data_IF_545733621482
#
_entry.id   IF_545733621482
#
_cell.length_a   1.000
_cell.length_b   1.000
_cell.length_c   1.000
_cell.angle_alpha   90.00
_cell.angle_beta   90.00
_cell.angle_gamma   90.00
#
_symmetry.space_group_name_H-M   'P 1'
#
loop_
_entity.id
_entity.type
_entity.pdbx_description
1 polymer ?
#
# COMPACT_ATOMS: atom_id res chain seq x y z
N UNK A 1 3.95 20.84 -14.82
CA UNK A 1 4.79 21.35 -13.90
C UNK A 1 6.20 20.69 -14.26
N UNK A 2 7.21 21.30 -14.40
CA UNK A 2 8.22 21.01 -14.36
C UNK A 2 8.78 19.79 -13.38
N UNK A 3 9.34 18.50 -13.28
CA UNK A 3 9.86 17.75 -12.13
C UNK A 3 10.40 18.61 -11.55
N UNK A 4 9.97 18.86 -10.10
CA UNK A 4 10.96 19.64 -8.98
C UNK A 4 12.22 19.10 -9.13
N UNK A 5 13.40 20.24 -8.54
CA UNK A 5 14.68 19.71 -8.05
C UNK A 5 14.50 18.30 -7.47
N UNK A 6 13.57 18.20 -6.06
CA UNK A 6 13.59 16.75 -5.56
C UNK A 6 13.50 16.00 -6.16
N UNK A 7 12.54 15.27 -7.41
CA UNK A 7 12.58 14.78 -7.68
C UNK A 7 13.29 13.81 -8.85
N UNK A 8 13.83 14.76 -9.68
CA UNK A 8 15.00 14.17 -10.07
C UNK A 8 16.21 13.74 -9.46
N UNK A 9 16.97 14.59 -8.29
CA UNK A 9 18.00 14.20 -7.22
C UNK A 9 17.61 13.21 -6.98
N UNK A 10 16.41 12.99 -6.17
CA UNK A 10 16.00 11.28 -5.57
C UNK A 10 16.12 10.37 -6.50
N UNK A 11 15.69 10.51 -7.81
CA UNK A 11 15.95 9.68 -8.94
C UNK A 11 17.44 9.01 -9.28
N UNK A 12 18.26 10.49 -9.14
CA UNK A 12 19.05 10.58 -10.00
C UNK A 12 20.01 9.31 -8.98
N UNK A 13 19.92 9.88 -7.51
CA UNK A 13 20.23 8.71 -6.66
C UNK A 13 19.87 7.35 -6.23
N UNK A 14 18.32 7.13 -6.63
CA UNK A 14 18.07 5.93 -6.60
C UNK A 14 19.13 4.83 -8.19
N UNK A 15 19.09 5.87 -8.78
CA UNK A 15 20.05 5.71 -10.13
C UNK A 15 21.78 4.85 -9.43
N UNK A 16 22.15 6.10 -8.76
CA UNK A 16 23.91 5.91 -8.58
C UNK A 16 23.56 4.62 -7.59
N UNK A 17 22.70 4.27 -6.68
CA UNK A 17 22.65 3.44 -5.40
C UNK A 17 22.08 2.16 -5.31
N UNK A 18 21.34 1.81 -6.58
CA UNK A 18 21.40 0.78 -7.04
C UNK A 18 22.37 -0.43 -7.09
N UNK A 19 22.10 -1.23 -6.44
CA UNK A 19 22.97 -2.33 -6.31
C UNK A 19 23.45 -3.24 -7.68
N UNK A 20 24.27 -3.96 -7.75
CA UNK A 20 24.69 -4.70 -9.50
C UNK A 20 23.61 -5.56 -9.10
N UNK A 21 22.62 -6.34 -8.44
CA UNK A 21 21.58 -6.96 -8.05
C UNK A 21 20.32 -6.68 -8.71
N UNK A 22 20.30 -5.38 -8.96
CA UNK A 22 19.06 -3.95 -9.28
C UNK A 22 18.04 -3.86 -7.47
N UNK A 23 19.15 -4.47 -6.67
CA UNK A 23 18.13 -4.16 -4.89
C UNK A 23 18.39 -2.73 -4.74
N UNK A 24 17.70 -2.34 -3.87
CA UNK A 24 17.67 -1.34 -2.87
C UNK A 24 18.12 -1.70 -1.52
N UNK A 25 18.92 -1.10 -0.73
CA UNK A 25 18.81 -1.41 0.71
C UNK A 25 17.34 -0.53 1.45
N UNK A 26 16.97 -1.03 2.37
CA UNK A 26 15.80 -0.47 3.70
C UNK A 26 16.30 0.95 3.89
N UNK A 27 17.30 0.89 4.39
CA UNK A 27 17.75 2.35 4.79
C UNK A 27 19.03 2.68 4.47
N UNK A 28 19.29 3.98 4.60
CA UNK A 28 20.43 4.59 4.44
C UNK A 28 21.12 5.20 5.66
N UNK A 29 22.27 5.53 5.51
CA UNK A 29 23.02 6.72 6.62
C UNK A 29 22.42 8.30 6.11
N UNK A 30 22.31 9.23 6.96
CA UNK A 30 21.55 10.53 6.64
C UNK A 30 22.49 11.12 5.72
N UNK A 31 23.73 10.25 5.23
CA UNK A 31 24.74 11.27 4.81
C UNK A 31 24.22 10.37 3.15
N UNK A 32 23.32 9.46 3.03
CA UNK A 32 22.64 8.84 1.61
C UNK A 32 24.43 8.09 0.94
N UNK A 33 25.04 7.40 1.89
CA UNK A 33 26.52 7.05 1.33
C UNK A 33 26.07 5.64 1.26
N UNK A 34 25.87 5.14 2.35
CA UNK A 34 25.87 3.36 2.32
C UNK A 34 24.42 3.29 3.46
N UNK A 35 24.52 1.87 3.39
CA UNK A 35 23.48 1.28 4.29
C UNK A 35 23.83 1.72 5.71
N UNK A 36 22.50 1.60 6.17
CA UNK A 36 21.90 1.72 8.07
C UNK A 36 21.19 0.66 7.91
N UNK A 37 20.45 -0.27 7.35
CA UNK A 37 19.88 -1.62 7.27
C UNK A 37 19.96 -2.23 6.22
N UNK A 38 20.92 -3.42 5.37
CA UNK A 38 21.26 -3.56 4.30
C UNK A 38 20.42 -5.03 3.52
N UNK A 39 18.82 -4.72 4.65
CA UNK A 39 17.80 -5.80 4.17
C UNK A 39 17.25 -5.36 2.58
N UNK A 40 16.70 -6.26 1.62
CA UNK A 40 16.63 -5.65 0.40
C UNK A 40 15.44 -5.73 -0.30
N UNK A 41 14.14 -6.30 0.70
CA UNK A 41 12.71 -7.20 0.45
C UNK A 41 11.60 -5.85 -0.29
N UNK A 42 12.31 -4.93 0.06
CA UNK A 42 11.78 -3.40 -0.28
C UNK A 42 12.13 -2.50 -1.29
N UNK A 43 12.94 -2.84 -2.34
CA UNK A 43 13.09 -2.93 -3.87
C UNK A 43 11.88 -2.55 -4.71
N UNK A 44 10.85 -2.85 -4.07
CA UNK A 44 9.65 -2.71 -5.05
C UNK A 44 8.78 -1.37 -4.72
N UNK A 45 9.27 -0.70 -3.78
CA UNK A 45 9.02 0.91 -3.44
C UNK A 45 9.64 1.72 -4.73
N UNK A 46 10.85 1.63 -4.80
CA UNK A 46 11.23 2.12 -5.59
C UNK A 46 10.53 2.36 -7.06
N UNK A 47 9.97 1.42 -7.48
CA UNK A 47 9.89 1.33 -8.74
C UNK A 47 8.76 2.06 -9.49
N UNK A 48 7.50 2.25 -8.68
CA UNK A 48 6.52 3.27 -9.34
C UNK A 48 7.32 4.98 -9.61
N UNK A 49 7.72 5.33 -8.35
CA UNK A 49 8.48 6.48 -8.33
C UNK A 49 9.40 6.63 -9.55
N UNK A 50 10.35 5.59 -10.54
CA UNK A 50 11.29 5.49 -11.32
C UNK A 50 10.11 5.57 -12.55
N UNK A 51 9.24 4.59 -12.38
CA UNK A 51 8.41 4.53 -13.93
C UNK A 51 8.11 5.58 -14.15
N UNK A 52 7.27 7.03 -13.20
CA UNK A 52 6.44 7.70 -13.30
C UNK A 52 7.40 8.82 -14.13
N UNK A 53 8.55 8.71 -12.91
CA UNK A 53 9.53 9.73 -13.13
C UNK A 53 10.82 9.64 -14.68
N UNK A 54 10.57 8.36 -15.25
CA UNK A 54 10.94 7.95 -16.14
C UNK A 54 9.69 8.44 -17.52
N UNK A 55 8.58 8.54 -17.10
CA UNK A 55 7.65 8.97 -17.99
C UNK A 55 7.64 10.56 -18.16
N UNK A 56 7.86 11.07 -17.48
CA UNK A 56 7.66 12.48 -16.96
C UNK A 56 9.32 13.25 -17.81
N UNK A 57 9.85 12.46 -17.64
CA UNK A 57 11.15 13.21 -18.01
C UNK A 57 11.54 12.46 -19.49
N UNK A 58 11.32 11.59 -19.98
CA UNK A 58 11.85 10.71 -20.81
C UNK A 58 12.93 10.03 -20.39
N UNK A 59 14.31 10.30 -19.66
CA UNK A 59 15.35 9.69 -19.22
C UNK A 59 14.94 8.03 -18.97
N UNK A 60 16.06 7.60 -19.92
CA UNK A 60 15.78 5.70 -19.78
C UNK A 60 16.60 5.45 -19.09
N UNK A 61 17.23 5.76 -18.20
CA UNK A 61 18.03 5.60 -17.23
C UNK A 61 17.04 4.97 -15.50
N UNK A 62 16.14 6.06 -15.33
CA UNK A 62 15.22 5.48 -14.58
C UNK A 62 14.60 4.35 -14.90
N UNK A 63 14.05 4.03 -16.26
CA UNK A 63 13.02 2.91 -16.72
C UNK A 63 13.98 1.79 -16.31
N UNK A 64 15.57 1.98 -16.56
CA UNK A 64 15.98 0.66 -16.54
C UNK A 64 16.52 0.20 -15.66
N UNK A 65 16.32 0.87 -14.29
CA UNK A 65 16.73 1.06 -12.88
C UNK A 65 15.16 0.73 -12.12
N UNK A 66 13.91 1.03 -12.75
CA UNK A 66 12.59 0.30 -12.75
C UNK A 66 12.59 -1.42 -12.68
N UNK A 67 12.88 -1.64 -13.55
CA UNK A 67 12.99 -2.90 -14.20
C UNK A 67 14.07 -3.81 -13.62
N UNK A 68 15.17 -3.86 -13.05
CA UNK A 68 16.21 -4.05 -12.55
C UNK A 68 15.38 -4.17 -11.49
N UNK A 69 15.29 -3.33 -10.34
CA UNK A 69 14.18 -3.22 -9.34
C UNK A 69 13.27 -4.35 -9.01
N UNK A 70 12.04 -4.75 -10.14
CA UNK A 70 11.31 -5.47 -10.39
C UNK A 70 11.51 -6.59 -10.50
N UNK A 71 12.50 -7.12 -11.49
CA UNK A 71 13.36 -7.97 -11.73
C UNK A 71 13.72 -9.10 -10.43
N UNK A 72 14.60 -8.10 -9.40
CA UNK A 72 15.18 -8.49 -8.11
C UNK A 72 14.15 -8.93 -7.18
N UNK A 73 12.77 -8.07 -7.52
CA UNK A 73 11.61 -8.25 -5.75
C UNK A 73 10.65 -9.63 -6.22
N UNK A 74 10.39 -9.45 -8.18
CA UNK A 74 10.06 -10.60 -8.47
C UNK A 74 10.81 -11.83 -8.00
N UNK A 75 12.31 -11.99 -8.35
CA UNK A 75 12.66 -13.57 -7.95
C UNK A 75 12.94 -13.37 -6.62
N UNK A 76 13.30 -12.39 -5.75
CA UNK A 76 13.66 -12.65 -4.32
C UNK A 76 12.28 -12.34 -2.88
N UNK A 77 11.35 -11.96 -3.95
CA UNK A 77 9.82 -11.22 -2.82
C UNK A 77 8.96 -12.35 -3.12
N UNK A 78 8.85 -12.20 -4.97
CA UNK A 78 7.50 -12.60 -4.96
C UNK A 78 7.48 -14.00 -5.32
N UNK A 79 8.34 -14.58 -5.96
CA UNK A 79 9.09 -16.22 -6.30
C UNK A 79 8.61 -17.04 -4.96
N UNK A 80 9.34 -16.60 -4.01
CA UNK A 80 9.20 -17.49 -2.73
C UNK A 80 8.19 -16.94 -1.41
N UNK A 81 7.91 -15.58 -2.24
CA UNK A 81 6.36 -15.80 -1.59
C UNK A 81 6.98 -14.59 0.38
N UNK A 82 7.98 -14.05 0.58
CA UNK A 82 8.59 -13.50 1.16
C UNK A 82 8.17 -11.76 1.56
N UNK A 83 7.19 -11.66 1.38
CA UNK A 83 6.52 -10.07 1.43
C UNK A 83 6.71 -9.47 2.65
N UNK A 84 7.82 -8.90 2.74
CA UNK A 84 8.05 -8.01 4.19
C UNK A 84 8.23 -6.80 4.46
N UNK A 85 7.47 -6.30 5.28
CA UNK A 85 7.43 -5.11 5.71
C UNK A 85 8.47 -3.84 5.88
N UNK A 86 8.40 -2.53 4.80
CA UNK A 86 9.63 -1.99 4.64
C UNK A 86 9.45 -0.54 6.20
N UNK A 87 8.33 -1.05 7.00
CA UNK A 87 8.39 0.37 8.02
C UNK A 87 9.63 0.22 9.32
N UNK A 88 10.27 1.12 9.26
CA UNK A 88 11.37 0.69 10.35
C UNK A 88 11.21 0.17 11.71
N UNK A 89 9.60 0.09 12.24
CA UNK A 89 9.26 -0.61 13.68
C UNK A 89 9.25 -1.98 13.06
N UNK A 90 9.04 -2.25 12.09
CA UNK A 90 8.24 -3.74 12.29
C UNK A 90 9.86 -4.62 10.77
N UNK A 91 10.79 -4.05 11.64
CA UNK A 91 11.71 -4.77 10.26
C UNK A 91 11.97 -6.18 10.40
N UNK A 92 11.79 -6.80 9.04
CA UNK A 92 12.01 -7.83 8.76
C UNK A 92 10.52 -9.25 8.91
N UNK A 93 9.51 -8.29 9.69
CA UNK A 93 8.18 -9.34 9.55
C UNK A 93 7.27 -8.84 8.44
N UNK A 94 7.23 -9.89 8.30
CA UNK A 94 6.16 -10.44 7.02
C UNK A 94 4.95 -9.92 6.93
N UNK A 95 4.96 -9.07 5.89
CA UNK A 95 3.34 -8.23 5.84
C UNK A 95 3.03 -8.18 4.71
N UNK A 96 1.36 -7.68 4.61
CA UNK A 96 0.97 -7.67 3.23
C UNK A 96 1.25 -6.07 2.92
N UNK A 97 1.89 -5.51 2.98
CA UNK A 97 2.22 -3.83 2.54
C UNK A 97 2.83 -3.33 1.06
N UNK A 98 4.17 -4.43 0.76
CA UNK A 98 4.69 -4.72 -0.27
C UNK A 98 3.77 -5.52 -1.41
N UNK A 99 2.87 -6.02 -0.95
CA UNK A 99 1.73 -6.62 -2.60
C UNK A 99 0.91 -5.61 -3.30
N UNK A 100 1.03 -4.71 -2.81
CA UNK A 100 0.46 -3.65 -3.34
C UNK A 100 1.17 -1.87 -3.96
N UNK A 101 2.41 -2.76 -4.27
CA UNK A 101 3.11 -1.94 -5.26
C UNK A 101 2.61 -2.33 -6.75
N UNK A 102 2.43 -1.11 -7.47
CA UNK A 102 2.06 -0.83 -8.45
C UNK A 102 2.69 -1.35 -10.04
N UNK A 103 2.03 -2.78 -10.18
CA UNK A 103 2.61 -3.45 -10.99
C UNK A 103 1.89 -3.31 -12.00
N UNK A 104 2.86 -2.79 -13.14
CA UNK A 104 2.05 -2.20 -14.83
C UNK A 104 0.87 -3.75 -15.02
N UNK A 105 -0.21 -3.98 -14.87
CA UNK A 105 -0.79 -4.80 -15.21
C UNK A 105 -1.16 -5.33 -16.48
N UNK A 106 -0.53 -4.57 -17.95
CA UNK A 106 -0.63 -4.84 -18.88
C UNK A 106 0.23 -6.03 -19.53
N UNK A 107 1.12 -6.18 -18.60
CA UNK A 107 1.80 -7.68 -19.14
C UNK A 107 1.35 -8.83 -18.97
N UNK A 108 1.53 -9.88 -19.45
CA UNK A 108 0.92 -11.22 -19.02
C UNK A 108 1.96 -11.74 -17.93
N UNK A 109 2.88 -11.42 -17.93
CA UNK A 109 4.10 -12.08 -16.99
C UNK A 109 3.32 -11.09 -15.56
N UNK A 110 3.26 -9.87 -15.65
CA UNK A 110 3.08 -9.21 -14.64
C UNK A 110 1.57 -9.32 -14.12
N UNK A 111 0.63 -9.51 -15.07
CA UNK A 111 -0.59 -10.11 -14.83
C UNK A 111 -0.96 -11.13 -13.41
N UNK A 112 -0.22 -12.33 -13.48
CA UNK A 112 0.22 -13.28 -13.03
C UNK A 112 0.62 -12.99 -11.42
N UNK A 113 1.57 -12.33 -11.51
CA UNK A 113 2.60 -11.89 -10.36
C UNK A 113 1.62 -10.94 -9.87
N UNK A 114 0.81 -9.69 -10.20
CA UNK A 114 -0.38 -9.36 -9.65
C UNK A 114 -1.16 -9.99 -8.98
N UNK A 115 -2.09 -10.81 -9.37
CA UNK A 115 -3.23 -11.68 -8.76
C UNK A 115 -2.03 -12.72 -7.83
N UNK A 116 -1.12 -13.25 -7.77
CA UNK A 116 -0.92 -13.81 -6.90
C UNK A 116 -0.74 -12.88 -5.52
N UNK A 117 0.36 -11.69 -5.69
CA UNK A 117 0.42 -10.11 -4.90
C UNK A 117 -1.25 -10.53 -4.03
N UNK A 118 -1.86 -10.03 -4.73
CA UNK A 118 -3.10 -9.51 -4.63
C UNK A 118 -3.93 -10.49 -3.92
N UNK A 119 -3.66 -11.83 -4.04
CA UNK A 119 -4.58 -13.11 -3.41
C UNK A 119 -3.82 -13.13 -2.28
N UNK A 120 -2.69 -12.91 -1.66
CA UNK A 120 -1.66 -13.08 -0.94
C UNK A 120 -2.27 -11.72 -0.13
N UNK A 121 -2.23 -10.66 -0.12
CA UNK A 121 -2.87 -9.11 0.61
C UNK A 121 -3.91 -9.62 1.30
N UNK A 122 -4.65 -10.19 0.52
CA UNK A 122 -6.11 -10.59 0.88
C UNK A 122 -6.38 -11.20 1.39
N UNK A 123 -5.78 -12.42 2.01
CA UNK A 123 -5.29 -13.40 3.14
C UNK A 123 -5.44 -12.79 4.82
N UNK A 124 -5.11 -11.66 4.85
CA UNK A 124 -4.91 -10.80 5.70
C UNK A 124 -6.07 -9.82 6.25
N UNK A 125 -7.16 -9.82 5.39
CA UNK A 125 -8.35 -8.45 5.47
C UNK A 125 -9.38 -9.66 6.21
N UNK A 126 -10.12 -9.02 7.09
CA UNK A 126 -11.13 -9.17 8.08
C UNK A 126 -12.49 -9.37 7.01
N UNK A 127 -13.12 -10.26 6.69
CA UNK A 127 -14.01 -10.20 5.74
C UNK A 127 -15.43 -10.04 6.46
N UNK A 128 -15.57 -10.63 7.50
CA UNK A 128 -16.97 -9.61 8.63
C UNK A 128 -16.68 -9.33 10.14
N UNK A 129 -17.20 -8.08 10.54
CA UNK A 129 -17.15 -8.10 11.94
C UNK A 129 -17.38 -9.04 12.88
N UNK A 130 -16.47 -8.81 14.29
CA UNK A 130 -16.97 -9.70 15.52
C UNK A 130 -17.17 -8.67 16.63
N UNK A 131 -17.79 -9.21 17.28
CA UNK A 131 -17.85 -8.30 19.05
C UNK A 131 -16.63 -8.02 19.59
N UNK A 132 -16.57 -6.38 19.70
CA UNK A 132 -15.21 -5.56 19.80
C UNK A 132 -15.81 -4.78 21.23
N UNK A 133 -14.80 -5.18 22.01
CA UNK A 133 -15.63 -4.67 23.38
C UNK A 133 -14.58 -2.96 23.66
N UNK A 134 -15.33 -1.90 22.59
CA UNK A 134 -14.80 -0.76 22.30
C UNK A 134 -15.75 0.25 22.79
N UNK A 135 -15.20 1.84 23.35
CA UNK A 135 -15.73 2.75 23.64
C UNK A 135 -15.79 4.19 22.48
N UNK A 136 -14.68 3.31 21.34
CA UNK A 136 -15.11 4.35 20.14
C UNK A 136 -16.22 3.89 19.09
N UNK A 137 -16.86 4.95 18.58
CA UNK A 137 -17.37 4.72 17.74
C UNK A 137 -17.45 4.40 16.43
N UNK A 138 -16.10 4.22 15.88
CA UNK A 138 -15.36 4.28 14.78
C UNK A 138 -15.64 2.31 15.11
N UNK A 139 -15.38 1.75 16.02
CA UNK A 139 -15.38 0.26 16.19
C UNK A 139 -16.37 -0.20 16.74
N UNK A 140 -16.64 0.46 17.55
CA UNK A 140 -18.27 0.01 18.62
C UNK A 140 -19.17 -0.24 17.49
N UNK A 141 -19.47 0.65 15.85
CA UNK A 141 -20.23 1.10 15.07
C UNK A 141 -20.40 -0.13 14.12
N UNK A 142 -18.99 0.14 13.27
CA UNK A 142 -19.10 -0.46 12.56
C UNK A 142 -17.90 -1.45 12.01
N UNK A 143 -17.02 -2.18 13.41
CA UNK A 143 -16.32 -3.42 13.76
C UNK A 143 -14.90 -3.31 13.17
N UNK A 144 -14.90 -4.32 12.31
CA UNK A 144 -13.41 -4.63 12.22
C UNK A 144 -13.28 -5.08 10.61
N UNK A 145 -14.34 -4.72 10.06
CA UNK A 145 -14.54 -5.40 8.54
C UNK A 145 -13.81 -4.95 7.91
N UNK A 146 -12.69 -5.40 6.90
CA UNK A 146 -11.61 -4.33 5.91
C UNK A 146 -10.91 -3.96 6.21
N UNK A 147 -10.64 -4.12 7.72
CA UNK A 147 -9.57 -3.55 8.18
C UNK A 147 -8.32 -4.79 8.30
N UNK A 148 -7.38 -5.01 7.95
CA UNK A 148 -6.26 -5.93 7.88
C UNK A 148 -4.72 -5.92 9.21
N UNK A 149 -4.44 -7.16 9.36
CA UNK A 149 -3.69 -7.34 10.03
C UNK A 149 -1.99 -6.79 9.73
N UNK A 150 -1.33 -5.55 10.17
CA UNK A 150 -0.52 -5.61 9.56
C UNK A 150 0.92 -6.12 9.24
N UNK A 151 1.07 -7.01 10.46
CA UNK A 151 2.31 -7.74 10.06
C UNK A 151 2.54 -8.82 10.89
N UNK A 152 3.09 -10.14 10.73
CA UNK A 152 3.11 -11.47 11.37
C UNK A 152 4.25 -11.04 12.96
N UNK A 153 3.51 -12.00 13.57
CA UNK A 153 4.28 -11.73 15.05
C UNK A 153 3.86 -10.34 16.42
N UNK A 154 2.74 -9.60 15.51
CA UNK A 154 1.94 -8.99 16.89
C UNK A 154 0.61 -9.36 16.30
N UNK A 155 -0.24 -8.58 16.75
CA UNK A 155 -1.79 -8.28 16.23
C UNK A 155 -2.07 -7.41 16.17
N UNK A 156 -1.53 -5.99 15.76
CA UNK A 156 -1.90 -4.76 15.17
C UNK A 156 -2.66 -5.04 13.79
N UNK A 157 -3.66 -3.93 14.01
CA UNK A 157 -5.03 -4.16 12.80
C UNK A 157 -4.76 -2.53 12.39
N UNK A 158 -4.75 -2.27 10.71
CA UNK A 158 -4.93 -1.29 9.75
C UNK A 158 -5.62 -1.13 8.75
N UNK A 159 -6.08 -0.04 8.09
CA UNK A 159 -6.52 0.41 7.19
C UNK A 159 -6.40 0.41 5.67
N UNK A 160 -4.56 -0.42 5.81
CA UNK A 160 -3.88 -0.25 4.46
C UNK A 160 -4.24 -0.33 2.80
N UNK A 161 -5.47 -1.54 2.98
CA UNK A 161 -5.98 -1.59 1.97
C UNK A 161 -6.50 -0.85 1.38
N UNK A 162 -6.97 0.33 2.10
CA UNK A 162 -7.50 1.76 1.65
C UNK A 162 -7.04 2.17 0.14
N UNK A 163 -4.97 1.99 0.08
CA UNK A 163 -4.35 2.05 -0.78
C UNK A 163 -4.11 1.66 -1.99
N UNK A 164 -4.67 0.59 -2.07
CA UNK A 164 -4.98 -0.89 -2.84
C UNK A 164 -5.84 -0.80 -3.98
N UNK A 165 -6.78 0.39 -3.72
CA UNK A 165 -8.35 0.22 -4.02
C UNK A 165 -8.09 0.65 -6.12
N UNK A 166 -7.24 1.16 -6.33
CA UNK A 166 -7.31 1.86 -7.70
C UNK A 166 -6.25 0.50 -8.18
N UNK A 167 -5.39 -0.24 -7.91
CA UNK A 167 -4.84 -1.24 -8.41
C UNK A 167 -5.60 -2.01 -8.08
N UNK A 168 -6.24 -3.02 -7.72
CA UNK A 168 -6.87 -3.98 -7.17
C UNK A 168 -8.37 -3.74 -8.35
N UNK A 169 -8.98 -2.38 -8.36
CA UNK A 169 -9.97 -2.48 -9.91
C UNK A 169 -9.44 -2.38 -11.02
N UNK A 170 -7.66 -1.99 -10.86
CA UNK A 170 -7.13 -2.50 -12.16
C UNK A 170 -6.91 -3.90 -12.68
N UNK A 171 -6.70 -4.33 -11.87
CA UNK A 171 -6.62 -5.77 -11.75
C UNK A 171 -8.06 -6.37 -12.52
N UNK A 172 -9.33 -6.39 -11.63
CA UNK A 172 -10.27 -7.02 -11.99
C UNK A 172 -10.59 -5.95 -13.72
N UNK A 173 -10.30 -5.21 -14.13
CA UNK A 173 -10.27 -4.59 -15.29
C UNK A 173 -9.56 -5.38 -16.29
N UNK A 174 -8.22 -5.61 -15.79
CA UNK A 174 -7.37 -6.74 -16.99
C UNK A 174 -7.19 -7.53 -16.54
N UNK A 175 -8.08 -8.63 -15.71
CA UNK A 175 -9.01 -10.30 -15.46
C UNK A 175 -9.68 -10.14 -15.85
N UNK A 176 -10.55 -9.41 -15.68
CA UNK A 176 -12.26 -9.62 -16.08
C UNK A 176 -12.82 -10.37 -15.00
N UNK A 177 -11.93 -10.84 -13.72
CA UNK A 177 -12.52 -12.12 -12.37
C UNK A 177 -13.35 -10.85 -11.48
N UNK A 178 -14.38 -10.86 -11.73
CA UNK A 178 -15.50 -9.95 -10.56
C UNK A 178 -15.08 -10.28 -8.93
N UNK A 179 -14.00 -11.17 -8.70
CA UNK A 179 -13.71 -11.56 -7.58
C UNK A 179 -12.90 -10.08 -6.63
N UNK A 180 -12.28 -9.70 -7.55
CA UNK A 180 -11.20 -8.23 -7.73
C UNK A 180 -11.98 -7.42 -7.50
N UNK A 181 -13.36 -7.06 -8.39
CA UNK A 181 -14.66 -5.88 -8.00
C UNK A 181 -14.79 -6.04 -6.70
N UNK A 182 -15.45 -7.16 -6.81
CA UNK A 182 -15.77 -7.08 -4.71
C UNK A 182 -14.56 -6.69 -4.02
N UNK A 183 -13.34 -6.73 -4.18
CA UNK A 183 -12.50 -6.34 -3.25
C UNK A 183 -12.03 -4.97 -2.76
N UNK A 184 -11.80 -4.29 -4.65
CA UNK A 184 -12.00 -2.68 -4.70
C UNK A 184 -13.12 -2.39 -3.68
N UNK A 185 -14.19 -2.66 -3.93
CA UNK A 185 -15.46 -2.57 -3.12
C UNK A 185 -14.95 -1.99 -1.79
N UNK A 186 -15.00 -3.45 -1.36
CA UNK A 186 -14.55 -3.38 0.13
C UNK A 186 -13.19 -2.75 0.51
N UNK A 187 -12.30 -2.73 -0.36
CA UNK A 187 -11.59 -1.63 0.33
C UNK A 187 -11.49 0.12 -0.04
N UNK A 188 -12.69 0.63 -0.94
CA UNK A 188 -13.28 1.64 -1.20
C UNK A 188 -14.30 1.79 -0.21
N UNK A 189 -14.87 0.81 0.56
CA UNK A 189 -16.15 1.22 1.34
C UNK A 189 -15.37 0.84 3.03
N UNK A 190 -15.32 -0.14 2.97
CA UNK A 190 -15.21 -0.52 4.27
C UNK A 190 -14.09 -0.48 4.93
N UNK A 191 -12.99 -0.54 4.29
CA UNK A 191 -11.62 -0.03 5.05
C UNK A 191 -11.81 1.34 5.54
N UNK A 192 -12.09 2.15 5.10
CA UNK A 192 -12.72 3.42 5.39
C UNK A 192 -14.08 3.75 6.46
N UNK A 193 -14.90 2.51 6.83
CA UNK A 193 -15.72 2.96 8.10
C UNK A 193 -15.29 3.21 9.13
N UNK A 194 -13.66 3.52 9.55
CA UNK A 194 -13.51 3.82 10.51
C UNK A 194 -12.79 5.17 10.78
N UNK A 195 -12.94 6.13 9.61
CA UNK A 195 -12.96 7.13 8.68
C UNK A 195 -13.83 8.23 9.84
N UNK A 196 -13.71 9.40 9.81
CA UNK A 196 -14.49 10.37 10.41
C UNK A 196 -14.85 11.30 9.10
N UNK A 197 -16.36 11.52 8.86
CA UNK A 197 -16.71 12.29 7.82
C UNK A 197 -17.88 13.14 8.02
N UNK A 198 -18.56 13.76 7.05
CA UNK A 198 -19.67 14.84 7.32
C UNK A 198 -20.83 13.79 7.05
N UNK A 199 -21.61 13.54 8.12
CA UNK A 199 -22.85 12.51 8.45
C UNK A 199 -22.72 11.20 9.45
N UNK A 200 -20.95 10.90 9.46
CA UNK A 200 -20.76 10.26 10.55
C UNK A 200 -19.23 10.15 11.61
N UNK A 201 -20.24 10.94 12.62
CA UNK A 201 -19.39 11.20 13.64
C UNK A 201 -18.92 10.42 14.32
N UNK A 202 -17.07 10.31 14.89
CA UNK A 202 -16.79 9.07 14.98
C UNK A 202 -16.25 9.59 16.31
N UNK A 203 -16.18 11.49 16.62
CA UNK A 203 -15.79 11.41 17.47
C UNK A 203 -14.00 12.10 17.39
N UNK A 204 -13.46 11.97 16.30
CA UNK A 204 -12.81 12.93 15.69
C UNK A 204 -12.51 14.30 16.25
N UNK A 205 -11.34 14.84 16.04
CA UNK A 205 -11.09 16.44 16.19
C UNK A 205 -11.47 16.96 14.67
N UNK A 206 -11.66 16.81 13.94
CA UNK A 206 -11.72 16.74 12.52
C UNK A 206 -11.91 15.70 11.28
N UNK A 207 -13.28 16.01 10.39
CA UNK A 207 -13.25 15.03 8.76
C UNK A 207 -11.81 14.84 8.42
N UNK A 208 -12.25 13.46 7.93
CA UNK A 208 -10.60 12.86 7.43
C UNK A 208 -10.10 12.68 7.71
N UNK A 209 -10.09 12.29 9.43
CA UNK A 209 -9.20 11.87 10.66
C UNK A 209 -9.64 10.35 11.03
N UNK A 210 -8.87 9.06 11.12
CA UNK A 210 -8.73 8.12 11.75
C UNK A 210 -7.60 7.52 12.18
N UNK A 211 -7.55 6.53 13.25
CA UNK A 211 -6.87 6.19 14.13
C UNK A 211 -5.69 5.15 13.24
N UNK A 212 -4.61 5.42 13.21
CA UNK A 212 -3.94 4.22 13.24
C UNK A 212 -3.41 3.26 14.42
N UNK A 213 -2.92 1.93 13.59
CA UNK A 213 -2.67 0.70 14.39
C UNK A 213 -3.48 0.17 15.47
N UNK A 214 -4.47 -0.49 15.44
CA UNK A 214 -4.95 -1.03 16.46
C UNK A 214 -5.12 -2.58 16.62
N UNK A 215 -4.91 -2.80 18.21
CA UNK A 215 -5.04 -4.07 18.55
C UNK A 215 -6.47 -4.49 18.84
N UNK A 216 -7.02 -5.32 17.85
CA UNK A 216 -8.06 -5.82 18.73
C UNK A 216 -8.14 -7.56 18.30
N UNK A 217 -7.38 -8.20 18.63
CA UNK A 217 -7.22 -9.71 18.17
C UNK A 217 -7.91 -10.49 19.64
N UNK A 218 -7.60 -9.38 20.24
CA UNK A 218 -8.10 -9.66 22.33
C UNK A 218 -9.35 -9.79 21.96
N UNK A 219 -10.51 -9.44 21.00
CA UNK A 219 -11.99 -9.25 20.84
C UNK A 219 -11.79 -7.56 21.88
N UNK A 220 -10.83 -6.50 21.87
CA UNK A 220 -10.73 -5.42 22.99
C UNK A 220 -10.25 -4.51 22.35
N UNK A 221 -11.07 -3.09 22.09
CA UNK A 221 -10.30 -2.17 21.71
C UNK A 221 -8.83 -1.33 22.66
N UNK A 222 -7.45 -1.55 21.43
CA UNK A 222 -6.46 -0.78 22.35
C UNK A 222 -5.70 -0.34 20.71
N UNK A 223 -5.45 0.91 21.09
CA UNK A 223 -5.39 1.81 19.42
C UNK A 223 -4.43 2.82 20.24
N UNK A 224 -3.32 2.66 19.43
CA UNK A 224 -2.30 4.00 19.56
C UNK A 224 -2.69 5.50 19.90
N UNK A 225 -4.22 5.75 19.54
CA UNK A 225 -5.06 6.92 19.35
C UNK A 225 -4.31 8.55 19.04
N UNK A 226 -3.34 7.86 17.64
CA UNK A 226 -2.95 8.68 17.08
C UNK A 226 -3.07 9.03 15.60
N UNK A 227 -3.41 9.93 14.71
CA UNK A 227 -3.88 10.10 13.40
C UNK A 227 -2.26 9.56 12.63
N UNK A 228 -1.76 9.53 11.84
CA UNK A 228 -0.66 9.67 10.98
C UNK A 228 -1.28 10.02 9.38
N UNK A 229 -0.20 10.93 8.88
CA UNK A 229 -0.74 11.61 7.82
C UNK A 229 -0.71 10.60 6.62
N UNK A 230 0.09 9.40 6.11
CA UNK A 230 -0.07 8.54 5.78
C UNK A 230 -1.55 7.82 5.24
N UNK A 231 -2.10 8.04 6.28
CA UNK A 231 -3.67 7.44 6.55
C UNK A 231 -4.62 7.84 5.71
N UNK A 232 -4.53 9.37 5.35
CA UNK A 232 -5.32 10.26 4.82
C UNK A 232 -4.83 10.29 3.39
N UNK A 233 -3.46 9.81 3.50
CA UNK A 233 -3.37 9.96 1.78
C UNK A 233 -3.60 8.34 1.01
N UNK A 234 -3.51 7.49 1.53
CA UNK A 234 -4.03 6.29 1.90
C UNK A 234 -5.63 5.94 1.42
N UNK A 235 -6.26 6.72 1.81
CA UNK A 235 -7.98 7.06 1.57
C UNK A 235 -8.19 7.93 0.11
N UNK A 236 -7.21 8.99 0.48
CA UNK A 236 -7.98 9.74 -1.00
C UNK A 236 -7.07 9.29 -1.74
N UNK A 237 -5.95 9.36 -1.85
CA UNK A 237 -4.99 9.39 -3.40
C UNK A 237 -5.47 8.48 -4.40
N UNK A 238 -5.95 7.02 -3.65
CA UNK A 238 -6.78 5.88 -4.46
C UNK A 238 -7.85 6.44 -5.48
N UNK A 239 -8.88 7.25 -4.74
CA UNK A 239 -10.07 7.25 -5.31
C UNK A 239 -9.86 8.60 -6.26
N UNK A 240 -8.55 9.42 -6.48
CA UNK A 240 -8.20 10.59 -7.23
C UNK A 240 -7.92 9.52 -8.60
N UNK A 241 -6.95 8.20 -8.00
CA UNK A 241 -6.42 8.31 -9.25
C UNK A 241 -7.82 7.36 -9.99
N UNK A 242 -8.80 6.69 -9.58
CA UNK A 242 -10.06 6.39 -9.86
C UNK A 242 -10.41 7.49 -10.86
N UNK A 243 -10.77 8.63 -10.18
CA UNK A 243 -11.57 9.94 -11.22
C UNK A 243 -10.65 10.35 -12.17
N UNK A 244 -9.33 9.97 -11.64
CA UNK A 244 -8.64 10.87 -13.72
C UNK A 244 -8.47 9.56 -14.20
N UNK A 245 -8.56 8.33 -13.81
CA UNK A 245 -8.61 7.40 -15.10
C UNK A 245 -9.86 6.83 -15.30
N UNK A 246 -11.03 7.13 -14.86
CA UNK A 246 -12.74 6.86 -15.40
C UNK A 246 -13.35 8.15 -15.08
N UNK A 247 -12.81 9.25 -14.74
CA UNK A 247 -14.08 10.12 -14.43
C UNK A 247 -14.44 9.55 -13.43
N UNK A 248 -14.77 9.26 -12.56
CA UNK A 248 -15.75 9.30 -11.19
C UNK A 248 -14.74 8.61 -9.79
N UNK A 249 -14.64 8.56 -8.86
CA UNK A 249 -14.49 8.29 -7.79
C UNK A 249 -14.63 6.89 -7.13
N UNK A 250 -16.52 6.95 -7.06
CA UNK A 250 -17.11 5.99 -6.82
C UNK A 250 -17.19 4.41 -7.71
N UNK A 251 -16.62 3.12 -7.09
CA UNK A 251 -16.28 2.34 -7.87
C UNK A 251 -17.50 1.60 -7.86
N UNK A 252 -18.12 2.05 -7.51
CA UNK A 252 -19.74 1.48 -7.36
C UNK A 252 -20.34 2.22 -8.56
N UNK A 253 -20.09 3.24 -8.83
CA UNK A 253 -20.79 3.69 -10.57
C UNK A 253 -19.77 4.08 -11.89
N UNK A 254 -18.33 2.82 -11.90
CA UNK A 254 -17.94 2.48 -13.07
C UNK A 254 -17.86 1.66 -13.30
#
# INVERSE_FOLDING_TARGET
>A
MPATLWETFFGDWLVSHQTPNGSYYQAYNLEGTGPENDATYNTIIAVPFLLDLANYTGEVSYRDAAIKAGEFAFETVHTPATYVGGTPDNDGQGSNRPGAARFPGTLPAYKRTAVRAADFEWTWVYSWNYLVASDRPAYSQFGVRGQSLIATGHSAMDTWHSASVFDIYQLYRATNDPYYLKFAQLAANNAKSTTQYPGNPLGYGRDGLLEEAIGLADLRYGGVNVWLPWNSVAHAEPLAFLEDAYGNMDINEL
#
